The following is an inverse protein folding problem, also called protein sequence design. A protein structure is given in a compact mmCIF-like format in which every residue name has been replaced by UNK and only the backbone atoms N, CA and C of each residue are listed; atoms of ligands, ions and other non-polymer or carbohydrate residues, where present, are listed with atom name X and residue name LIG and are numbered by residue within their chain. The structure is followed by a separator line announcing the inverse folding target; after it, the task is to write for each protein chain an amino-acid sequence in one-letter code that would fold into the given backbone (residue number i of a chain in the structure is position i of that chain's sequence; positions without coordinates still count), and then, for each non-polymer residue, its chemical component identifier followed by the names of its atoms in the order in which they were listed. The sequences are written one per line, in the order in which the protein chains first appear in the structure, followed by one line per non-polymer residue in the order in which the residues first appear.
data_IF_474186380065
#
_entry.id   IF_474186380065
#
_cell.length_a   1.000
_cell.length_b   1.000
_cell.length_c   1.000
_cell.angle_alpha   90.00
_cell.angle_beta   90.00
_cell.angle_gamma   90.00
#
_symmetry.space_group_name_H-M   'P 1'
#
loop_
_entity.id
_entity.type
_entity.pdbx_description
1 polymer ?
#
# COMPACT_ATOMS: atom_id res chain seq x y z
N UNK A 1 12.48 21.20 -37.16
CA UNK A 1 12.55 19.75 -36.91
C UNK A 1 13.18 20.53 -35.74
N UNK A 2 13.67 21.75 -35.60
CA UNK A 2 14.84 21.99 -34.34
C UNK A 2 13.91 22.27 -33.27
N UNK A 3 12.72 22.37 -33.12
CA UNK A 3 11.45 22.91 -32.34
C UNK A 3 11.60 20.93 -31.52
N UNK A 4 11.31 20.41 -32.28
CA UNK A 4 10.82 18.81 -32.02
C UNK A 4 12.02 18.19 -31.19
N UNK A 5 13.37 18.68 -31.62
CA UNK A 5 14.37 18.01 -30.53
C UNK A 5 14.72 18.29 -28.74
N UNK A 6 13.71 20.14 -28.96
CA UNK A 6 14.04 20.61 -27.54
C UNK A 6 12.98 19.50 -26.72
N UNK A 7 11.65 19.36 -27.48
CA UNK A 7 10.68 18.11 -26.78
C UNK A 7 11.23 17.00 -26.75
N UNK A 8 11.65 16.48 -27.40
CA UNK A 8 12.15 15.64 -26.83
C UNK A 8 13.37 15.29 -25.43
N UNK A 9 14.33 16.14 -25.44
CA UNK A 9 14.39 16.67 -24.28
C UNK A 9 14.13 16.70 -23.16
N UNK A 10 12.52 17.53 -23.33
CA UNK A 10 11.79 17.37 -22.23
C UNK A 10 10.99 16.23 -21.33
N UNK A 11 11.06 15.57 -22.17
CA UNK A 11 10.47 13.85 -22.00
C UNK A 11 10.87 13.18 -21.58
N UNK A 12 12.31 13.49 -21.35
CA UNK A 12 13.49 12.58 -20.81
C UNK A 12 13.35 13.49 -19.07
N UNK A 13 12.95 14.17 -18.94
CA UNK A 13 12.68 14.91 -17.24
C UNK A 13 11.68 14.31 -16.77
N UNK A 14 10.55 13.64 -17.33
CA UNK A 14 9.47 13.34 -16.91
C UNK A 14 9.20 12.21 -16.20
N UNK A 15 9.98 10.88 -16.23
CA UNK A 15 10.25 9.72 -15.76
C UNK A 15 10.64 8.95 -14.91
N UNK A 16 10.58 10.75 -13.46
CA UNK A 16 11.08 9.97 -12.17
C UNK A 16 9.88 10.15 -10.81
N UNK A 17 8.55 9.76 -11.40
CA UNK A 17 7.86 8.95 -10.55
C UNK A 17 7.58 8.19 -9.22
N UNK A 18 7.53 8.25 -8.56
CA UNK A 18 7.53 7.17 -7.34
C UNK A 18 5.88 6.76 -7.91
N UNK A 19 6.60 5.55 -7.89
CA UNK A 19 5.39 4.17 -7.90
C UNK A 19 4.50 4.36 -6.80
N UNK A 20 3.51 4.50 -6.68
CA UNK A 20 2.38 4.41 -5.56
C UNK A 20 1.90 2.85 -5.58
N UNK A 21 1.81 2.21 -6.66
CA UNK A 21 1.16 1.05 -6.63
C UNK A 21 1.68 0.06 -5.68
N UNK A 22 2.93 0.29 -4.61
CA UNK A 22 3.49 -0.79 -3.99
C UNK A 22 2.71 -1.46 -2.89
N UNK A 23 2.11 -2.41 -3.01
CA UNK A 23 1.33 -4.01 -2.43
C UNK A 23 2.37 -4.83 -1.89
N UNK A 24 1.82 -4.32 -0.63
CA UNK A 24 2.58 -5.35 0.58
C UNK A 24 2.59 -6.75 -0.18
N UNK A 25 4.12 -7.31 0.33
CA UNK A 25 4.20 -8.51 -0.42
C UNK A 25 3.52 -9.74 0.85
N UNK A 26 3.13 -11.01 0.42
CA UNK A 26 2.70 -12.05 0.63
C UNK A 26 3.72 -12.61 1.65
N UNK A 27 2.45 -12.39 2.43
CA UNK A 27 3.55 -13.09 4.00
C UNK A 27 3.55 -14.57 3.65
N UNK A 28 5.01 -15.12 4.64
CA UNK A 28 5.75 -16.14 3.88
C UNK A 28 5.15 -17.22 5.04
N UNK A 29 4.23 -18.62 4.38
CA UNK A 29 4.00 -19.33 5.64
C UNK A 29 3.60 -18.81 7.26
N UNK A 30 2.30 -18.39 7.57
CA UNK A 30 1.93 -18.33 8.85
C UNK A 30 1.60 -19.51 9.85
N UNK A 31 1.39 -19.51 10.49
CA UNK A 31 1.09 -20.89 11.08
C UNK A 31 -0.56 -20.90 10.89
N UNK A 32 -0.73 -22.36 10.15
CA UNK A 32 -2.73 -22.45 10.51
C UNK A 32 -2.88 -22.88 11.02
N UNK A 33 -2.55 -23.90 12.25
CA UNK A 33 -2.80 -24.46 13.28
C UNK A 33 -3.18 -23.78 14.52
N UNK A 34 -3.64 -22.22 14.62
CA UNK A 34 -4.29 -21.91 15.32
C UNK A 34 -5.13 -21.13 15.20
N UNK A 35 -6.31 -21.78 14.64
CA UNK A 35 -8.04 -21.06 14.39
C UNK A 35 -8.40 -20.59 15.53
N UNK A 36 -8.99 -19.37 15.44
CA UNK A 36 -9.96 -18.51 16.75
C UNK A 36 -10.85 -18.99 16.30
N UNK A 37 -11.05 -18.84 15.19
CA UNK A 37 -13.09 -19.49 14.55
C UNK A 37 -13.10 -20.46 13.84
N UNK A 38 -14.11 -21.21 13.87
CA UNK A 38 -14.84 -22.07 13.00
C UNK A 38 -15.16 -21.55 11.67
N UNK A 39 -15.40 -20.41 11.68
CA UNK A 39 -16.36 -19.87 10.16
C UNK A 39 -15.35 -19.18 9.09
N UNK A 40 -15.35 -19.83 7.75
CA UNK A 40 -14.68 -19.40 6.91
C UNK A 40 -15.02 -17.38 6.99
N UNK A 41 -13.80 -17.07 6.38
CA UNK A 41 -13.85 -15.24 6.41
C UNK A 41 -13.62 -15.19 4.66
N UNK A 42 -15.16 -14.45 4.12
CA UNK A 42 -14.97 -14.02 2.73
C UNK A 42 -14.55 -12.85 2.79
N UNK A 43 -14.30 -12.56 1.85
CA UNK A 43 -13.39 -10.92 1.30
C UNK A 43 -14.83 -9.90 0.81
N UNK A 44 -15.20 -9.28 1.07
CA UNK A 44 -16.79 -8.68 0.31
C UNK A 44 -16.01 -7.79 -0.80
N UNK A 45 -16.61 -6.46 0.04
CA UNK A 45 -16.24 -5.32 -1.17
C UNK A 45 -14.52 -4.77 -0.77
N UNK A 46 -13.88 -4.67 -1.46
CA UNK A 46 -12.57 -4.27 -1.47
C UNK A 46 -12.24 -3.17 -2.58
N UNK A 47 -12.67 -2.20 -2.22
CA UNK A 47 -12.19 -0.22 -2.92
C UNK A 47 -10.86 0.03 -2.44
N UNK A 48 -10.49 0.85 -3.50
CA UNK A 48 -9.60 1.61 -3.13
C UNK A 48 -9.85 2.86 -3.79
N UNK A 49 -9.43 4.04 -2.77
CA UNK A 49 -10.11 5.60 -3.48
C UNK A 49 -8.90 6.30 -4.07
N UNK A 50 -8.40 5.80 -5.19
CA UNK A 50 -7.70 6.25 -6.18
C UNK A 50 -7.44 6.84 -7.49
N UNK A 51 -7.18 7.62 -7.80
CA UNK A 51 -7.31 8.30 -9.49
C UNK A 51 -7.01 6.47 -9.81
N UNK A 52 -5.97 5.84 -9.71
CA UNK A 52 -5.52 4.74 -10.45
C UNK A 52 -6.43 3.18 -10.34
N UNK A 53 -7.56 3.16 -9.50
CA UNK A 53 -7.98 2.41 -8.84
C UNK A 53 -7.83 1.06 -9.83
N UNK A 54 -8.10 0.96 -11.16
CA UNK A 54 -8.26 -0.49 -11.42
C UNK A 54 -7.50 -1.48 -11.50
N UNK A 55 -6.47 -1.05 -11.54
CA UNK A 55 -5.16 -1.95 -11.95
C UNK A 55 -4.83 -3.03 -10.58
N UNK A 56 -4.53 -2.06 -9.35
CA UNK A 56 -4.25 -2.38 -8.05
C UNK A 56 -5.01 -3.15 -6.95
N UNK A 57 -6.22 -2.79 -7.40
CA UNK A 57 -7.56 -3.55 -6.37
C UNK A 57 -7.56 -4.66 -6.18
N UNK A 58 -7.20 -5.42 -7.21
CA UNK A 58 -7.17 -7.29 -7.48
C UNK A 58 -5.65 -7.56 -6.43
N UNK A 59 -4.70 -7.23 -7.08
CA UNK A 59 -3.39 -7.06 -6.17
C UNK A 59 -3.40 -6.97 -4.69
N UNK A 60 -4.17 -6.10 -4.37
CA UNK A 60 -4.10 -5.84 -2.93
C UNK A 60 -5.38 -6.63 -2.39
N UNK A 61 -6.29 -7.17 -3.07
CA UNK A 61 -7.20 -8.04 -2.43
C UNK A 61 -6.69 -9.44 -2.18
N UNK A 62 -5.76 -10.20 -3.13
CA UNK A 62 -4.82 -11.34 -3.53
C UNK A 62 -3.88 -11.14 -2.20
N UNK A 63 -3.30 -9.79 -2.26
CA UNK A 63 -1.90 -9.93 -1.03
C UNK A 63 -2.59 -10.08 0.35
N UNK A 64 -3.84 -8.96 0.31
CA UNK A 64 -4.71 -9.17 2.20
C UNK A 64 -5.07 -10.40 2.54
N UNK A 65 -5.61 -11.44 1.11
CA UNK A 65 -5.87 -12.71 1.33
C UNK A 65 -4.81 -13.14 1.65
N UNK A 66 -3.95 -13.04 1.77
CA UNK A 66 -2.80 -13.84 1.67
C UNK A 66 -2.20 -13.70 3.30
N UNK A 67 -2.14 -12.78 3.48
CA UNK A 67 -1.55 -11.78 4.73
C UNK A 67 -3.28 -12.37 5.72
N UNK A 68 -4.23 -12.77 5.61
CA UNK A 68 -5.68 -13.24 6.54
C UNK A 68 -5.23 -14.74 6.37
N UNK A 69 -4.81 -15.32 5.51
CA UNK A 69 -4.51 -16.80 6.00
C UNK A 69 -3.29 -17.25 6.48
N UNK A 70 -2.54 -16.48 5.98
CA UNK A 70 -0.92 -16.49 7.04
C UNK A 70 -1.41 -16.56 8.49
N UNK A 71 -2.51 -15.53 8.74
CA UNK A 71 -2.53 -15.36 10.52
C UNK A 71 -3.13 -15.98 10.75
N UNK A 72 -4.16 -17.30 10.04
CA UNK A 72 -4.81 -18.30 10.64
C UNK A 72 -5.69 -18.24 11.83
N UNK A 73 -5.93 -16.79 11.87
CA UNK A 73 -7.23 -16.55 12.20
C UNK A 73 -8.44 -17.49 12.29
N UNK A 74 -8.53 -17.58 10.55
CA UNK A 74 -10.01 -18.22 9.91
C UNK A 74 -9.48 -19.96 9.28
N UNK A 75 -10.53 -21.07 9.30
CA UNK A 75 -9.75 -21.99 8.97
C UNK A 75 -9.97 -21.76 6.95
N UNK A 76 -10.27 -20.77 6.46
CA UNK A 76 -10.51 -20.43 4.75
C UNK A 76 -11.03 -19.28 4.85
N UNK A 77 -10.31 -18.37 4.11
CA UNK A 77 -10.13 -17.25 3.66
C UNK A 77 -10.46 -17.19 2.17
N UNK A 78 -12.31 -17.19 1.68
CA UNK A 78 -12.26 -16.69 0.14
C UNK A 78 -12.85 -15.55 -0.06
N UNK A 79 -12.60 -15.21 -1.89
CA UNK A 79 -13.39 -14.00 -2.17
C UNK A 79 -14.78 -14.63 -2.55
N UNK A 80 -15.26 -16.04 -2.88
CA UNK A 80 -16.07 -16.23 -3.21
C UNK A 80 -16.76 -17.34 -2.38
N UNK A 81 -18.54 -17.40 -2.22
CA UNK A 81 -18.64 -18.75 -1.27
C UNK A 81 -19.56 -19.33 -2.33
N UNK A 82 -19.53 -20.53 -2.38
CA UNK A 82 -20.56 -21.20 -2.71
C UNK A 82 -22.21 -21.24 -1.81
N UNK A 83 -22.92 -20.69 -2.19
CA UNK A 83 -24.09 -20.65 -1.55
C UNK A 83 -25.12 -22.00 -0.91
N UNK A 84 -24.16 -23.09 -1.41
CA UNK A 84 -25.08 -24.39 -1.26
C UNK A 84 -24.04 -24.88 -0.11
N UNK A 85 -22.67 -24.50 0.15
CA UNK A 85 -22.19 -25.45 1.23
C UNK A 85 -21.75 -24.72 2.79
N UNK A 86 -22.57 -23.07 2.96
CA UNK A 86 -21.98 -22.99 3.87
C UNK A 86 -22.91 -21.63 4.15
N UNK A 87 -23.72 -22.00 5.63
CA UNK A 87 -24.61 -21.31 6.00
C UNK A 87 -24.18 -20.03 6.90
N UNK A 88 -23.33 -20.00 7.83
CA UNK A 88 -22.59 -19.45 8.44
C UNK A 88 -20.94 -19.16 7.87
N UNK A 89 -20.97 -17.44 8.03
CA UNK A 89 -19.96 -16.98 7.69
C UNK A 89 -19.57 -15.56 7.91
N UNK A 90 -17.92 -15.25 7.99
CA UNK A 90 -17.38 -13.44 8.53
C UNK A 90 -17.37 -13.32 6.84
N UNK A 91 -18.15 -12.30 6.81
CA UNK A 91 -17.71 -11.50 5.77
C UNK A 91 -16.73 -9.78 6.04
N UNK A 92 -15.57 -9.49 5.49
CA UNK A 92 -14.97 -8.06 5.81
C UNK A 92 -14.91 -7.51 4.31
N UNK A 93 -15.43 -6.41 4.65
CA UNK A 93 -15.27 -5.02 3.41
C UNK A 93 -14.40 -4.29 3.70
N UNK A 94 -13.22 -3.57 2.49
CA UNK A 94 -12.31 -2.78 3.14
C UNK A 94 -12.38 -1.65 1.65
N UNK A 95 -11.93 -0.31 2.35
CA UNK A 95 -12.21 0.58 1.92
C UNK A 95 -10.79 1.41 2.12
N UNK A 96 -9.69 1.35 1.20
CA UNK A 96 -8.45 2.15 1.35
C UNK A 96 -8.37 3.63 0.70
N UNK A 97 -7.73 4.39 1.17
CA UNK A 97 -7.16 5.57 1.00
C UNK A 97 -6.09 5.62 1.42
N UNK A 98 -5.21 6.37 -0.01
CA UNK A 98 -4.08 6.72 0.29
C UNK A 98 -3.53 8.08 -0.36
N UNK A 99 -3.22 8.85 0.83
CA UNK A 99 -1.97 10.50 0.17
C UNK A 99 -0.78 10.26 0.18
N UNK A 100 0.16 10.83 -0.32
CA UNK A 100 1.35 10.66 -0.45
C UNK A 100 1.82 12.14 -1.35
N UNK A 101 2.78 12.62 -0.67
CA UNK A 101 3.16 13.97 -0.62
C UNK A 101 4.82 14.08 -0.76
N UNK A 102 5.19 14.39 -2.12
CA UNK A 102 6.74 15.03 -2.34
C UNK A 102 6.81 16.10 -2.36
N UNK A 103 8.12 16.48 -1.19
CA UNK A 103 8.33 17.72 -1.02
C UNK A 103 9.59 18.33 -1.48
N UNK A 104 10.13 18.69 -2.45
CA UNK A 104 11.60 18.98 -3.13
C UNK A 104 12.27 20.16 -2.54
N UNK A 105 13.43 20.03 -1.79
CA UNK A 105 13.89 21.47 -1.95
C UNK A 105 14.82 21.71 -3.38
N UNK A 106 14.06 23.01 -3.57
CA UNK A 106 15.10 23.40 -5.20
C UNK A 106 16.57 24.02 -4.65
N UNK A 107 16.36 25.15 -3.41
CA UNK A 107 17.31 25.89 -3.52
C UNK A 107 18.65 24.48 -2.84
N UNK A 108 18.95 23.70 -2.36
CA UNK A 108 19.75 22.82 -1.78
C UNK A 108 20.22 21.94 -3.45
N UNK A 109 19.68 21.94 -4.29
CA UNK A 109 19.71 21.81 -5.36
C UNK A 109 19.92 22.18 -6.55
N UNK A 110 20.62 23.17 -6.67
CA UNK A 110 20.69 24.51 -7.62
C UNK A 110 22.46 23.90 -7.44
N UNK A 111 22.77 23.92 -8.84
CA UNK A 111 24.59 23.33 -8.81
C UNK A 111 25.27 24.75 -8.63
N UNK A 112 25.80 24.51 -7.07
CA UNK A 112 26.50 25.63 -6.87
C UNK A 112 27.58 25.90 -8.31
N UNK A 113 27.45 27.22 -8.48
CA UNK A 113 28.07 27.58 -10.02
C UNK A 113 29.44 27.72 -9.51
N UNK A 114 30.51 26.76 -10.14
CA UNK A 114 32.34 27.04 -10.79
C UNK A 114 32.86 27.56 -9.64
N UNK A 115 33.99 26.60 -9.24
CA UNK A 115 35.00 25.64 -10.80
C UNK A 115 34.50 24.13 -10.75
N UNK A 116 33.90 23.57 -9.57
CA UNK A 116 33.65 22.51 -9.81
C UNK A 116 32.58 21.92 -10.20
N UNK A 117 32.09 21.40 -11.42
CA UNK A 117 32.14 20.97 -12.56
C UNK A 117 30.92 19.30 -12.25
N UNK A 118 31.88 19.08 -11.40
CA UNK A 118 32.11 16.98 -11.12
C UNK A 118 30.82 16.93 -9.85
N UNK A 119 30.13 17.70 -9.30
CA UNK A 119 29.10 17.30 -8.43
C UNK A 119 27.74 17.55 -8.44
N UNK A 120 27.26 16.51 -9.07
CA UNK A 120 25.77 16.13 -9.67
C UNK A 120 25.39 16.65 -8.13
N UNK A 121 23.82 17.30 -8.78
CA UNK A 121 23.26 17.97 -7.51
C UNK A 121 22.73 16.86 -6.48
N UNK A 122 22.73 17.95 -5.53
CA UNK A 122 22.46 16.97 -4.43
C UNK A 122 21.02 17.07 -4.41
N UNK A 123 20.37 16.34 -4.30
CA UNK A 123 18.26 15.96 -3.90
C UNK A 123 18.56 15.67 -3.13
N UNK A 124 17.78 16.85 -2.01
CA UNK A 124 16.87 16.73 -0.80
C UNK A 124 15.64 16.38 -0.96
N UNK A 125 14.39 15.17 -0.53
CA UNK A 125 13.42 15.03 -1.08
C UNK A 125 12.73 14.27 0.24
N UNK A 126 11.71 15.10 1.10
CA UNK A 126 11.20 14.59 2.09
C UNK A 126 9.73 14.43 1.12
N UNK A 127 9.19 12.79 1.58
CA UNK A 127 8.32 12.14 1.45
C UNK A 127 7.10 12.10 2.59
N UNK A 128 6.01 12.46 2.28
CA UNK A 128 5.00 11.80 2.92
C UNK A 128 3.80 10.89 2.58
N UNK A 129 3.78 9.92 3.34
CA UNK A 129 2.61 8.59 3.21
C UNK A 129 1.82 8.77 4.11
N UNK A 130 0.40 8.69 3.77
CA UNK A 130 -0.81 8.62 4.44
C UNK A 130 -1.43 6.99 4.04
N UNK A 131 -2.15 6.24 5.15
CA UNK A 131 -2.77 5.53 4.53
C UNK A 131 -3.46 5.41 5.68
N UNK A 132 -5.39 5.39 5.15
CA UNK A 132 -6.10 4.91 5.78
C UNK A 132 -7.11 3.55 5.66
N UNK A 133 -6.86 3.10 6.33
CA UNK A 133 -7.44 1.67 6.05
C UNK A 133 -8.73 1.40 7.02
N UNK A 134 -9.64 1.61 6.37
CA UNK A 134 -11.41 1.23 6.70
C UNK A 134 -11.43 -0.33 6.47
N UNK A 135 -11.81 -0.82 7.79
CA UNK A 135 -12.79 -2.09 7.44
C UNK A 135 -13.62 -2.63 8.08
N UNK A 136 -14.59 -3.03 7.76
CA UNK A 136 -16.10 -3.97 8.55
C UNK A 136 -16.44 -4.93 8.69
N UNK A 137 -15.91 -5.45 9.40
CA UNK A 137 -16.62 -7.07 9.66
C UNK A 137 -17.82 -7.77 10.03
N UNK A 138 -18.86 -8.22 9.17
CA UNK A 138 -19.76 -8.64 9.16
C UNK A 138 -19.86 -10.06 9.58
N UNK A 139 -21.46 -10.74 10.68
CA UNK A 139 -21.35 -11.93 10.33
C UNK A 139 -22.95 -12.47 9.98
N UNK A 140 -23.32 -12.77 8.94
CA UNK A 140 -24.18 -13.05 8.29
C UNK A 140 -25.22 -12.31 8.34
N UNK A 141 -24.61 -11.31 7.81
CA UNK A 141 -24.95 -9.58 7.30
C UNK A 141 -25.02 -8.58 8.81
N UNK A 142 -25.08 -8.97 10.40
CA UNK A 142 -24.96 -8.32 11.64
C UNK A 142 -23.05 -7.89 11.13
N UNK A 143 -23.71 -6.36 11.69
CA UNK A 143 -22.02 -6.14 11.78
C UNK A 143 -21.64 -5.99 13.36
N UNK A 144 -20.57 -6.22 13.20
CA UNK A 144 -19.76 -7.08 14.19
C UNK A 144 -18.70 -5.22 14.75
N UNK A 145 -17.89 -5.21 13.76
CA UNK A 145 -16.67 -4.63 14.28
C UNK A 145 -16.73 -3.57 12.54
N UNK A 146 -16.25 -1.87 13.07
CA UNK A 146 -16.22 -1.22 11.89
C UNK A 146 -14.87 -0.38 12.27
N UNK A 147 -13.93 -0.15 11.89
CA UNK A 147 -12.88 0.55 12.21
C UNK A 147 -12.13 1.34 11.37
N UNK A 148 -11.68 2.61 11.36
CA UNK A 148 -10.72 3.24 10.65
C UNK A 148 -9.25 3.00 11.37
N UNK A 149 -8.08 2.75 10.23
CA UNK A 149 -6.90 2.80 11.34
C UNK A 149 -5.86 3.43 9.94
N UNK A 150 -5.36 4.93 10.20
CA UNK A 150 -4.65 5.16 9.75
C UNK A 150 -3.21 5.27 9.92
N UNK A 151 -2.22 5.07 9.00
CA UNK A 151 -0.70 4.96 9.48
C UNK A 151 -0.03 5.70 8.99
N UNK A 152 1.16 6.46 8.93
CA UNK A 152 1.98 7.59 8.11
C UNK A 152 2.78 7.11 8.28
N UNK A 153 3.70 7.18 6.61
CA UNK A 153 5.38 6.92 6.74
C UNK A 153 5.97 8.35 6.32
N UNK A 154 7.35 8.32 7.10
CA UNK A 154 8.14 9.44 6.03
C UNK A 154 8.93 8.92 5.80
N UNK A 155 9.71 9.55 4.68
CA UNK A 155 10.73 8.98 4.32
C UNK A 155 11.62 10.04 3.19
N UNK A 156 12.69 10.41 4.49
CA UNK A 156 13.71 11.48 3.56
C UNK A 156 15.04 11.03 2.92
N UNK A 157 15.21 11.40 1.88
CA UNK A 157 16.19 10.75 1.12
C UNK A 157 17.43 11.82 1.14
N UNK A 158 18.47 11.86 0.64
CA UNK A 158 19.25 12.32 0.46
C UNK A 158 20.63 12.12 -0.80
N UNK A 159 20.03 12.12 -1.81
CA UNK A 159 20.72 11.67 -2.88
C UNK A 159 22.12 12.25 -3.60
N UNK A 160 22.74 11.83 -4.01
CA UNK A 160 24.31 11.93 -4.83
C UNK A 160 24.07 11.13 -5.76
N UNK A 161 23.95 11.76 -7.43
CA UNK A 161 23.65 11.31 -8.54
C UNK A 161 22.25 10.90 -9.12
N UNK A 162 21.83 9.68 -9.72
CA UNK A 162 20.87 9.61 -10.53
C UNK A 162 19.58 9.47 -9.58
N UNK A 163 18.78 9.42 -9.49
CA UNK A 163 17.05 9.70 -8.60
C UNK A 163 17.14 8.23 -8.80
N UNK A 164 17.17 7.89 -7.20
CA UNK A 164 16.52 6.75 -6.75
C UNK A 164 15.09 6.40 -5.57
N UNK A 165 14.46 6.17 -6.22
CA UNK A 165 12.82 5.89 -5.85
C UNK A 165 12.76 4.65 -4.38
N UNK A 166 13.22 3.50 -4.61
CA UNK A 166 13.31 2.72 -3.90
C UNK A 166 12.91 2.87 -2.88
N UNK A 167 13.80 3.50 -1.23
CA UNK A 167 13.54 3.98 -0.15
C UNK A 167 12.04 4.64 -0.16
N UNK A 168 11.54 5.33 -1.30
CA UNK A 168 10.10 6.21 -0.96
C UNK A 168 9.26 4.80 -1.24
N UNK A 169 9.50 3.82 -2.26
CA UNK A 169 8.63 3.24 -2.59
C UNK A 169 8.43 1.52 -1.19
N UNK A 170 9.75 1.60 -0.77
CA UNK A 170 9.59 0.52 0.30
C UNK A 170 9.35 1.39 1.80
N UNK A 171 9.15 2.39 2.09
CA UNK A 171 7.98 3.26 2.79
C UNK A 171 6.59 2.82 2.79
N UNK A 172 6.00 3.31 1.49
CA UNK A 172 5.04 2.99 1.57
C UNK A 172 4.80 1.29 1.52
N UNK A 173 5.10 0.30 1.10
CA UNK A 173 5.23 -1.14 0.85
C UNK A 173 5.32 -0.91 2.69
N UNK A 174 6.11 -0.60 3.28
CA UNK A 174 6.16 -0.54 4.68
C UNK A 174 4.93 -0.07 5.66
N UNK A 175 4.62 0.92 5.45
CA UNK A 175 3.48 1.45 5.78
C UNK A 175 2.09 1.11 5.41
N UNK A 176 1.96 0.46 4.26
CA UNK A 176 0.72 -0.49 4.15
C UNK A 176 0.60 -1.92 4.87
N UNK A 177 2.19 -2.82 4.81
CA UNK A 177 2.01 -3.90 5.77
C UNK A 177 1.78 -3.44 7.16
N UNK A 178 2.42 -2.39 7.83
CA UNK A 178 1.78 -1.81 9.32
C UNK A 178 0.73 -1.87 9.27
N UNK A 179 -0.35 -1.02 8.43
CA UNK A 179 -2.06 -0.97 8.43
C UNK A 179 -2.99 -2.67 8.50
N UNK A 180 -2.43 -3.25 7.70
CA UNK A 180 -2.53 -4.84 7.34
C UNK A 180 -2.40 -5.54 8.69
N UNK A 181 -1.41 -5.43 9.11
CA UNK A 181 -0.80 -5.77 10.55
C UNK A 181 -1.77 -5.81 11.73
N UNK A 182 -1.98 -4.63 11.57
CA UNK A 182 -2.66 -3.72 13.13
C UNK A 182 -4.11 -3.86 12.69
N UNK A 183 -4.66 -4.48 10.94
CA UNK A 183 -5.81 -4.55 11.04
C UNK A 183 -6.04 -6.20 11.49
N UNK A 184 -5.60 -7.23 11.14
CA UNK A 184 -5.24 -8.13 11.59
C UNK A 184 -5.08 -8.75 13.02
N UNK A 185 -4.31 -7.09 13.90
CA UNK A 185 -4.42 -7.85 15.27
C UNK A 185 -5.46 -7.60 15.52
N UNK A 186 -6.38 -6.19 15.70
CA UNK A 186 -7.29 -6.05 15.83
C UNK A 186 -8.83 -6.92 15.46
N UNK A 187 -8.74 -7.91 14.52
CA UNK A 187 -9.21 -9.09 14.19
C UNK A 187 -8.94 -9.76 15.39
N UNK A 188 -7.97 -10.19 15.32
CA UNK A 188 -7.70 -11.38 16.77
C UNK A 188 -8.00 -10.84 18.01
N UNK A 189 -8.42 -9.32 18.51
CA UNK A 189 -9.15 -9.00 19.58
C UNK A 189 -10.64 -9.17 19.68
N UNK A 190 -11.12 -9.18 18.52
CA UNK A 190 -12.72 -9.31 18.01
C UNK A 190 -13.28 -10.22 18.14
N UNK A 191 -12.62 -10.99 17.77
CA UNK A 191 -13.14 -12.63 17.50
C UNK A 191 -13.50 -13.55 18.99
#
# INVERSE_FOLDING_TARGET
MRTFSYYLLILFFLQCSVDLRQVPPPSPNGNTNRTQTNLPLVIGKFEILSADRGVYTDAWRMAFKGHLTSSGLFPSVVTELDPKTTSDFYTIDVEMKTHYEDNYNWWYTWPAAYPLIAIWPIQYRIAEYTVDFKYKLYKNKSLMKEETITKKGNATEFLYGFFKVRNFQRMIEETNLEAVRTCIQNLSDSL
#
